data_IF_115911345775
#
_entry.id   IF_115911345775
#
_cell.length_a   1.000
_cell.length_b   1.000
_cell.length_c   1.000
_cell.angle_alpha   90.00
_cell.angle_beta   90.00
_cell.angle_gamma   90.00
#
_symmetry.space_group_name_H-M   'P 1'
#
loop_
_entity.id
_entity.type
_entity.pdbx_description
1 polymer ?
#
# COMPACT_ATOMS: atom_id res chain seq x y z
N UNK A 1 -7.59 -21.74 -4.26
CA UNK A 1 -6.40 -21.32 -3.47
C UNK A 1 -4.77 -21.65 -4.97
N UNK A 2 -4.00 -20.97 -4.68
CA UNK A 2 -2.81 -20.75 -5.85
C UNK A 2 -1.54 -21.66 -5.41
N UNK A 3 -0.99 -22.52 -5.98
CA UNK A 3 -0.26 -23.68 -5.75
C UNK A 3 1.03 -23.01 -6.73
N UNK A 4 2.07 -22.48 -6.12
CA UNK A 4 3.06 -21.91 -7.25
C UNK A 4 4.58 -23.09 -7.08
N UNK A 5 5.01 -23.08 -8.21
CA UNK A 5 6.25 -23.59 -7.85
C UNK A 5 7.39 -22.59 -7.58
N UNK A 6 8.26 -23.20 -6.26
CA UNK A 6 9.33 -22.16 -5.46
C UNK A 6 10.75 -22.71 -6.45
N UNK A 7 11.78 -21.95 -6.74
CA UNK A 7 12.51 -22.44 -8.12
C UNK A 7 13.65 -23.22 -7.22
N UNK A 8 14.05 -22.40 -6.03
CA UNK A 8 15.24 -22.51 -5.37
C UNK A 8 14.59 -24.08 -4.20
N UNK A 9 14.05 -24.04 -3.55
CA UNK A 9 13.00 -25.22 -2.81
C UNK A 9 12.71 -26.31 -4.14
N UNK A 10 12.69 -26.45 -5.50
CA UNK A 10 12.05 -27.52 -6.01
C UNK A 10 10.41 -28.19 -5.89
N UNK A 11 9.96 -27.42 -4.96
CA UNK A 11 8.79 -27.77 -4.37
C UNK A 11 7.29 -27.04 -5.08
N UNK A 12 6.01 -26.84 -4.51
CA UNK A 12 5.14 -26.54 -4.92
C UNK A 12 4.57 -26.39 -3.76
N UNK A 13 4.52 -24.73 -3.51
CA UNK A 13 4.13 -24.09 -2.28
C UNK A 13 2.43 -23.32 -2.41
N UNK A 14 1.90 -23.94 -1.44
CA UNK A 14 0.55 -23.46 -1.17
C UNK A 14 0.40 -22.45 -0.37
N UNK A 15 0.05 -21.57 -1.21
CA UNK A 15 -0.29 -19.96 -0.73
C UNK A 15 -1.52 -20.08 0.06
N UNK A 16 -2.27 -20.92 -0.04
CA UNK A 16 -3.65 -20.76 0.81
C UNK A 16 -3.02 -21.71 2.74
N UNK A 17 -1.76 -21.74 2.40
CA UNK A 17 -1.60 -22.60 3.73
C UNK A 17 -0.72 -21.94 4.33
N UNK A 18 -0.18 -20.73 3.95
CA UNK A 18 0.90 -19.94 4.39
C UNK A 18 0.10 -19.20 5.71
N UNK A 19 1.26 -18.65 6.48
CA UNK A 19 0.66 -17.95 7.68
C UNK A 19 0.24 -16.74 7.53
N UNK A 20 0.43 -15.97 6.67
CA UNK A 20 0.31 -14.68 6.02
C UNK A 20 -1.08 -14.44 5.67
N UNK A 21 -1.83 -15.59 4.81
CA UNK A 21 -3.12 -16.25 4.25
C UNK A 21 -3.75 -15.99 5.25
N UNK A 22 -3.57 -17.20 6.39
CA UNK A 22 -4.47 -17.57 7.43
C UNK A 22 -4.63 -15.87 8.38
N UNK A 23 -3.40 -15.14 8.91
CA UNK A 23 -3.55 -14.05 8.91
C UNK A 23 -4.50 -13.07 8.63
N UNK A 24 -4.16 -12.66 7.18
CA UNK A 24 -5.18 -11.95 6.35
C UNK A 24 -6.51 -12.25 6.45
N UNK A 25 -6.64 -13.68 6.22
CA UNK A 25 -8.13 -13.86 6.46
C UNK A 25 -8.95 -14.02 7.93
N UNK A 26 -7.89 -13.87 8.41
CA UNK A 26 -8.78 -13.56 10.40
C UNK A 26 -8.66 -12.09 10.43
N UNK A 27 -7.83 -11.39 10.14
CA UNK A 27 -7.76 -9.55 10.07
C UNK A 27 -9.06 -9.13 9.32
N UNK A 28 -9.27 -9.98 7.69
CA UNK A 28 -10.71 -9.21 6.96
C UNK A 28 -11.86 -10.01 7.65
N UNK A 29 -11.86 -11.06 8.31
CA UNK A 29 -12.70 -11.49 9.21
C UNK A 29 -13.18 -10.72 10.07
N UNK A 30 -12.06 -10.49 10.78
CA UNK A 30 -12.48 -9.25 12.23
C UNK A 30 -12.65 -7.55 11.64
N UNK A 31 -12.45 -7.71 10.65
CA UNK A 31 -12.71 -6.08 10.15
C UNK A 31 -14.43 -6.39 10.04
N UNK A 32 -15.13 -7.51 8.84
CA UNK A 32 -16.05 -7.59 8.92
C UNK A 32 -17.20 -7.45 10.49
N UNK A 33 -16.79 -7.11 10.98
CA UNK A 33 -17.50 -7.64 12.58
C UNK A 33 -17.06 -5.94 12.92
N UNK A 34 -16.88 -5.28 12.45
CA UNK A 34 -16.44 -4.06 12.95
C UNK A 34 -17.57 -3.11 12.64
N UNK A 35 -18.36 -2.02 13.33
CA UNK A 35 -19.31 -0.87 12.62
C UNK A 35 -19.05 -0.34 12.03
N UNK A 36 -19.56 0.00 10.96
CA UNK A 36 -19.39 1.09 9.88
C UNK A 36 -18.20 0.82 8.82
N UNK A 37 -17.32 -0.65 9.08
CA UNK A 37 -16.52 -1.20 7.63
C UNK A 37 -17.65 -1.90 6.70
N UNK A 38 -16.90 -1.63 5.64
CA UNK A 38 -17.46 -2.45 4.45
C UNK A 38 -16.42 -2.84 3.80
N UNK A 39 -15.94 -4.23 3.27
CA UNK A 39 -15.15 -4.41 3.17
C UNK A 39 -15.00 -4.50 1.10
N UNK A 40 -14.52 -4.51 0.40
CA UNK A 40 -14.60 -4.40 -0.94
C UNK A 40 -13.15 -4.88 -1.55
N UNK A 41 -13.25 -6.65 -1.63
CA UNK A 41 -11.76 -6.92 -1.77
C UNK A 41 -11.89 -6.78 -2.96
N UNK A 42 -10.61 -6.97 -3.65
CA UNK A 42 -9.95 -6.87 -5.43
C UNK A 42 -10.64 -8.59 -6.04
N UNK A 43 -10.35 -8.55 -7.34
CA UNK A 43 -10.58 -9.80 -7.90
C UNK A 43 -9.41 -11.06 -7.47
N UNK A 44 -9.22 -12.02 -7.59
CA UNK A 44 -8.40 -12.71 -7.58
C UNK A 44 -6.82 -12.42 -7.89
N UNK A 45 -6.06 -12.56 -6.63
CA UNK A 45 -4.21 -12.46 -7.10
C UNK A 45 -4.35 -13.05 -8.42
N UNK A 46 -4.13 -12.57 -9.53
CA UNK A 46 -2.51 -12.88 -10.63
C UNK A 46 -1.23 -13.22 -10.49
N UNK A 47 -0.87 -14.44 -10.38
CA UNK A 47 0.53 -14.25 -10.55
C UNK A 47 1.18 -13.93 -12.00
N UNK A 48 2.36 -13.27 -12.39
CA UNK A 48 2.76 -12.96 -13.51
C UNK A 48 3.48 -14.37 -13.69
N UNK A 49 4.78 -14.26 -12.85
CA UNK A 49 6.23 -15.40 -12.91
C UNK A 49 6.14 -16.17 -11.71
N UNK A 50 5.32 -16.08 -11.00
CA UNK A 50 5.33 -16.64 -9.65
C UNK A 50 6.60 -16.40 -8.74
N UNK A 51 7.44 -17.23 -8.34
CA UNK A 51 8.88 -16.44 -7.30
C UNK A 51 9.68 -16.30 -8.68
N UNK A 52 10.29 -14.59 -8.10
CA UNK A 52 11.38 -13.85 -8.83
C UNK A 52 12.07 -13.79 -7.86
N UNK A 53 13.73 -13.76 -8.16
CA UNK A 53 15.07 -13.26 -7.76
C UNK A 53 15.14 -11.89 -7.35
N UNK A 54 15.04 -11.08 -6.02
CA UNK A 54 14.78 -10.11 -6.28
C UNK A 54 16.14 -9.43 -6.84
N UNK A 55 15.93 -8.13 -6.97
CA UNK A 55 16.73 -6.95 -8.03
C UNK A 55 18.18 -6.87 -7.08
N UNK A 56 17.90 -7.01 -6.43
CA UNK A 56 19.66 -6.64 -5.42
C UNK A 56 20.34 -8.18 -5.65
N UNK A 57 19.76 -9.40 -5.47
CA UNK A 57 20.77 -10.69 -5.55
C UNK A 57 20.60 -10.51 -6.85
N UNK A 58 19.93 -10.24 -7.53
CA UNK A 58 20.04 -10.12 -9.39
C UNK A 58 21.23 -9.63 -9.82
N UNK A 59 21.66 -7.98 -8.99
CA UNK A 59 22.66 -7.27 -9.58
C UNK A 59 23.86 -8.08 -8.75
N UNK A 60 23.98 -8.75 -7.35
CA UNK A 60 25.38 -9.02 -6.97
C UNK A 60 25.52 -10.25 -7.89
N UNK A 61 24.64 -10.98 -8.10
CA UNK A 61 25.15 -12.32 -9.17
C UNK A 61 25.70 -11.94 -10.53
N UNK A 62 24.91 -11.24 -11.04
CA UNK A 62 25.74 -10.18 -12.49
C UNK A 62 27.01 -9.46 -12.19
N UNK A 63 27.48 -9.26 -10.62
CA UNK A 63 28.43 -8.27 -10.60
C UNK A 63 29.61 -9.33 -9.76
N UNK A 64 29.40 -10.76 -10.01
CA UNK A 64 29.91 -11.77 -9.89
C UNK A 64 30.56 -11.79 -8.03
N UNK A 65 29.39 -11.23 -7.17
CA UNK A 65 30.06 -10.31 -6.11
C UNK A 65 29.28 -12.21 -5.27
N UNK A 66 28.62 -12.53 -5.57
CA UNK A 66 27.79 -14.09 -5.05
C UNK A 66 27.62 -14.86 -6.46
N UNK A 67 27.11 -16.46 -5.66
CA UNK A 67 27.09 -17.34 -6.56
C UNK A 67 25.72 -17.69 -6.29
N UNK A 68 24.75 -18.31 -7.39
CA UNK A 68 24.06 -19.44 -7.36
C UNK A 68 23.40 -20.15 -6.00
N UNK A 69 24.97 -20.56 -5.90
CA UNK A 69 24.70 -21.63 -4.36
C UNK A 69 24.83 -20.71 -3.06
N UNK A 70 24.58 -19.23 -3.01
CA UNK A 70 24.84 -18.49 -1.65
C UNK A 70 23.47 -18.17 -1.46
N UNK A 71 22.65 -18.44 -2.95
CA UNK A 71 20.95 -18.20 -2.47
C UNK A 71 20.39 -18.48 -1.28
N UNK A 72 19.35 -17.75 -0.70
CA UNK A 72 18.28 -18.61 0.28
C UNK A 72 17.04 -18.47 -0.32
N UNK A 73 16.19 -19.04 0.01
CA UNK A 73 14.93 -18.69 0.10
C UNK A 73 14.05 -17.35 -0.20
N UNK A 74 14.36 -16.51 0.80
CA UNK A 74 14.48 -15.14 1.22
C UNK A 74 14.83 -13.92 -0.14
N UNK A 75 15.77 -14.74 -0.67
CA UNK A 75 16.11 -13.90 -1.73
C UNK A 75 14.99 -13.86 -2.90
N UNK A 76 14.20 -14.59 -2.84
CA UNK A 76 12.72 -14.89 -3.91
C UNK A 76 12.03 -13.83 -3.79
N UNK A 77 11.16 -13.08 -4.07
CA UNK A 77 10.00 -12.16 -4.26
C UNK A 77 9.15 -12.79 -4.93
N UNK A 78 7.62 -13.34 -4.35
CA UNK A 78 6.49 -13.66 -5.40
C UNK A 78 5.87 -12.82 -6.11
N UNK A 79 5.70 -12.55 -7.08
CA UNK A 79 5.23 -11.52 -8.24
C UNK A 79 3.81 -11.51 -8.15
N UNK A 80 3.42 -11.03 -7.23
CA UNK A 80 1.67 -11.42 -7.20
C UNK A 80 1.12 -9.74 -7.55
N UNK A 81 -0.13 -9.60 -9.10
CA UNK A 81 -0.34 -8.66 -8.97
C UNK A 81 -1.95 -8.25 -8.60
N UNK A 82 -2.53 -7.42 -8.00
CA UNK A 82 -3.69 -7.26 -7.51
C UNK A 82 -4.45 -6.48 -8.67
N UNK A 83 -5.22 -6.60 -9.01
CA UNK A 83 -5.83 -5.69 -10.63
C UNK A 83 -7.38 -5.44 -10.15
N UNK A 84 -7.38 -4.14 -10.38
CA UNK A 84 -8.81 -3.61 -10.47
C UNK A 84 -9.22 -2.87 -9.18
N UNK A 85 -8.32 -2.81 -8.44
CA UNK A 85 -8.85 -2.13 -7.36
C UNK A 85 -8.67 -0.50 -6.83
N UNK A 86 -7.32 -0.19 -7.21
CA UNK A 86 -7.60 0.81 -7.83
C UNK A 86 -8.57 1.74 -8.21
N UNK A 87 -8.73 1.44 -9.87
CA UNK A 87 -9.92 1.35 -10.30
C UNK A 87 -11.54 1.60 -9.35
N UNK A 88 -11.81 0.51 -9.03
CA UNK A 88 -12.86 0.37 -8.06
C UNK A 88 -12.72 2.09 -6.64
N UNK A 89 -11.59 1.63 -6.45
CA UNK A 89 -11.56 3.09 -5.06
C UNK A 89 -12.09 4.60 -5.90
N UNK A 90 -11.50 4.52 -7.02
CA UNK A 90 -11.40 5.67 -8.12
C UNK A 90 -12.94 5.84 -8.67
N UNK A 91 -13.62 5.07 -8.51
CA UNK A 91 -14.99 4.91 -8.65
C UNK A 91 -15.94 4.87 -7.65
N UNK A 92 -15.65 4.65 -6.79
CA UNK A 92 -16.28 4.93 -5.43
C UNK A 92 -15.95 6.81 -4.96
N UNK A 93 -15.16 7.24 -5.34
CA UNK A 93 -14.42 8.31 -5.06
C UNK A 93 -15.69 9.34 -6.09
N UNK A 94 -15.81 8.80 -7.55
CA UNK A 94 -16.26 9.65 -7.99
C UNK A 94 -17.77 9.59 -7.90
N UNK A 95 -18.42 8.58 -7.07
CA UNK A 95 -19.88 8.44 -6.93
C UNK A 95 -20.01 8.94 -6.07
N UNK A 96 -19.46 8.74 -4.91
CA UNK A 96 -19.54 9.86 -3.84
C UNK A 96 -19.79 11.15 -4.18
N UNK A 97 -18.65 11.43 -4.85
CA UNK A 97 -18.72 13.06 -5.34
C UNK A 97 -20.05 13.39 -5.90
N UNK A 98 -20.26 12.67 -7.20
CA UNK A 98 -21.32 12.93 -7.72
C UNK A 98 -23.13 12.82 -7.05
N UNK A 99 -22.90 11.91 -5.93
CA UNK A 99 -23.93 12.00 -5.19
C UNK A 99 -24.32 12.97 -3.57
N UNK A 100 -23.05 14.10 -3.86
CA UNK A 100 -22.94 14.79 -2.65
C UNK A 100 -23.57 14.03 -1.34
N UNK A 101 -23.24 12.99 -0.95
CA UNK A 101 -23.64 12.50 0.48
C UNK A 101 -22.12 12.33 1.20
N UNK A 102 -20.96 12.94 0.89
CA UNK A 102 -19.55 13.06 1.63
C UNK A 102 -19.51 14.49 1.81
N UNK A 103 -19.16 15.44 2.72
CA UNK A 103 -17.89 16.51 2.63
C UNK A 103 -16.74 16.44 2.74
N UNK A 104 -16.54 15.43 3.39
CA UNK A 104 -14.78 15.09 3.38
C UNK A 104 -14.61 13.56 3.01
N UNK A 105 -13.27 13.06 2.46
CA UNK A 105 -12.76 11.95 2.15
C UNK A 105 -11.25 12.11 2.71
N UNK A 106 -11.14 10.84 3.50
CA UNK A 106 -9.78 10.60 4.38
C UNK A 106 -9.31 9.31 3.19
N UNK A 107 -8.58 9.62 2.26
CA UNK A 107 -7.56 8.46 1.54
C UNK A 107 -6.73 7.76 1.93
N UNK A 108 -6.38 6.24 2.47
CA UNK A 108 -4.90 6.19 3.17
C UNK A 108 -4.10 5.45 1.90
N UNK A 109 -3.67 6.19 1.02
CA UNK A 109 -2.30 5.19 0.38
C UNK A 109 -1.62 6.82 -0.11
N UNK A 110 -0.28 6.42 -0.57
CA UNK A 110 0.72 7.15 -0.84
C UNK A 110 0.78 7.44 -3.02
N UNK A 111 -0.17 6.35 -3.63
CA UNK A 111 -0.27 5.96 -4.68
C UNK A 111 -0.72 7.10 -5.83
N UNK A 112 0.31 7.70 -6.62
CA UNK A 112 -0.18 8.63 -7.68
C UNK A 112 -1.73 8.16 -8.56
N UNK A 113 -1.46 7.00 -8.98
CA UNK A 113 -2.83 6.69 -9.39
C UNK A 113 -4.04 7.04 -8.94
N UNK A 114 -4.17 7.84 -8.14
CA UNK A 114 -5.47 8.18 -6.95
C UNK A 114 -5.57 9.88 -7.64
N UNK A 115 -4.28 10.86 -8.48
CA UNK A 115 -4.63 12.20 -8.50
C UNK A 115 -6.16 12.21 -9.11
N UNK A 116 -6.23 11.70 -10.36
CA UNK A 116 -7.55 11.78 -11.16
C UNK A 116 -8.88 12.15 -10.10
N UNK A 117 -8.94 11.09 -9.38
CA UNK A 117 -9.84 10.51 -7.77
C UNK A 117 -10.15 11.71 -7.01
N UNK A 118 -9.08 12.43 -6.89
CA UNK A 118 -8.75 13.45 -5.73
C UNK A 118 -8.76 14.70 -6.52
N UNK A 119 -8.80 14.82 -7.51
CA UNK A 119 -9.12 16.46 -8.49
C UNK A 119 -10.59 16.31 -8.52
N UNK A 120 -10.94 15.02 -9.29
CA UNK A 120 -12.44 14.85 -9.70
C UNK A 120 -13.10 15.56 -7.87
N UNK A 121 -13.02 14.83 -6.76
CA UNK A 121 -13.34 15.14 -5.53
C UNK A 121 -13.65 16.49 -4.76
N UNK A 122 -12.82 16.94 -5.43
CA UNK A 122 -12.07 18.21 -5.25
C UNK A 122 -13.32 19.50 -6.02
N UNK A 123 -13.29 19.20 -7.40
CA UNK A 123 -13.67 19.40 -8.48
C UNK A 123 -15.65 19.74 -7.66
N UNK A 124 -15.64 18.98 -7.32
CA UNK A 124 -17.12 18.43 -6.64
C UNK A 124 -17.63 19.20 -5.20
N UNK A 125 -16.59 19.86 -4.76
CA UNK A 125 -16.43 20.67 -3.28
C UNK A 125 -15.54 19.72 -2.50
N UNK A 126 -15.61 18.27 -2.39
CA UNK A 126 -15.55 17.51 -1.32
C UNK A 126 -13.82 18.09 -0.68
N UNK A 127 -13.68 18.48 0.68
CA UNK A 127 -12.25 17.98 1.30
C UNK A 127 -12.05 16.77 0.89
N UNK A 128 -10.46 16.59 0.46
CA UNK A 128 -9.16 15.61 0.40
C UNK A 128 -8.51 15.28 1.03
N UNK A 129 -8.45 14.79 2.02
CA UNK A 129 -7.35 14.40 3.08
C UNK A 129 -6.91 12.86 2.39
N UNK A 130 -5.33 13.16 2.52
CA UNK A 130 -4.41 11.69 2.92
C UNK A 130 -4.15 11.38 3.28
N UNK A 131 -3.97 10.41 4.44
CA UNK A 131 -3.45 9.60 5.21
C UNK A 131 -2.22 8.66 4.61
N UNK A 132 -1.14 8.70 4.82
CA UNK A 132 -0.16 7.83 4.22
C UNK A 132 0.17 6.91 4.91
N UNK A 133 -0.15 6.96 6.41
CA UNK A 133 0.46 6.19 7.47
C UNK A 133 1.91 5.89 7.56
N UNK A 134 2.59 6.97 7.49
CA UNK A 134 4.48 7.28 7.44
C UNK A 134 4.78 6.73 5.97
N UNK A 135 4.14 6.17 4.73
CA UNK A 135 4.64 5.86 3.75
C UNK A 135 5.16 6.94 3.12
N UNK A 136 6.21 7.13 1.95
CA UNK A 136 6.31 7.65 1.11
C UNK A 136 5.25 8.24 0.43
N UNK A 137 5.15 9.59 0.24
CA UNK A 137 4.13 10.21 -0.93
C UNK A 137 4.35 10.33 -1.71
N UNK A 138 4.28 10.21 -3.55
CA UNK A 138 4.12 10.74 -4.79
C UNK A 138 4.25 12.26 -4.42
N UNK A 139 4.93 13.19 -4.95
CA UNK A 139 4.61 14.96 -4.94
C UNK A 139 3.71 14.82 -6.42
N UNK A 140 2.66 14.16 -6.83
CA UNK A 140 2.31 14.42 -8.12
C UNK A 140 0.73 14.54 -7.04
N UNK A 141 0.47 13.67 -5.93
CA UNK A 141 -0.38 13.10 -4.88
C UNK A 141 -0.47 14.53 -4.34
N UNK A 142 0.49 14.48 -3.75
CA UNK A 142 0.74 15.67 -2.42
C UNK A 142 0.32 16.84 -3.13
N UNK A 143 0.18 17.71 -4.47
CA UNK A 143 0.11 18.75 -4.96
C UNK A 143 -1.46 19.11 -5.19
N UNK A 144 -2.17 17.61 -4.75
CA UNK A 144 -3.47 17.66 -5.62
C UNK A 144 -4.50 16.96 -4.30
N UNK A 145 -4.10 17.07 -2.86
CA UNK A 145 -4.98 17.08 -2.02
C UNK A 145 -5.21 18.04 -0.83
N UNK A 146 -6.22 18.31 -0.07
CA UNK A 146 -6.34 19.82 0.74
C UNK A 146 -5.81 19.63 1.78
N UNK A 147 -5.30 18.53 2.13
CA UNK A 147 -4.21 18.35 3.51
C UNK A 147 -3.77 16.84 3.67
N UNK A 148 -2.76 16.53 4.30
CA UNK A 148 -2.40 15.76 4.57
C UNK A 148 -2.15 15.38 6.38
N UNK A 149 -3.04 14.02 6.57
CA UNK A 149 -2.59 13.74 8.10
C UNK A 149 -1.91 12.60 8.19
N UNK A 150 -1.86 12.56 9.82
CA UNK A 150 -1.18 11.29 10.08
C UNK A 150 -1.57 10.95 11.29
N UNK A 151 -2.70 9.74 11.05
CA UNK A 151 -3.87 9.31 12.21
C UNK A 151 -3.07 8.14 12.66
N UNK A 152 -2.04 7.77 12.93
CA UNK A 152 -1.16 6.98 13.93
C UNK A 152 -0.13 7.22 14.09
N UNK A 153 0.27 7.06 15.52
CA UNK A 153 1.90 7.32 16.19
C UNK A 153 2.46 6.65 14.94
N UNK A 154 4.07 7.01 14.64
CA UNK A 154 5.07 6.85 13.93
C UNK A 154 5.22 5.38 14.40
N UNK A 155 5.55 4.22 13.46
CA UNK A 155 6.07 3.32 13.78
C UNK A 155 7.62 3.50 14.16
N UNK A 156 8.16 2.29 15.12
CA UNK A 156 9.22 2.24 15.93
C UNK A 156 10.44 2.07 14.84
N UNK A 157 11.17 2.99 15.35
CA UNK A 157 12.62 2.90 14.23
C UNK A 157 13.00 1.32 14.24
N UNK A 158 12.82 0.77 14.57
CA UNK A 158 13.13 -0.60 14.70
C UNK A 158 12.63 -1.99 13.34
N UNK A 159 11.18 -0.77 12.63
CA UNK A 159 10.37 -1.30 11.62
C UNK A 159 10.52 -1.06 10.64
N UNK A 160 11.23 0.31 10.57
CA UNK A 160 11.71 0.56 9.06
C UNK A 160 12.71 -0.19 8.16
N UNK A 161 11.62 -0.98 7.15
CA UNK A 161 12.21 -2.14 6.75
C UNK A 161 13.51 -1.19 5.40
N UNK A 162 14.76 -1.83 5.39
CA UNK A 162 16.08 -1.01 4.97
C UNK A 162 16.16 -0.67 3.41
N UNK A 163 14.37 -1.38 3.02
CA UNK A 163 13.91 -1.02 1.13
C UNK A 163 13.63 0.36 1.14
N UNK A 164 13.53 1.43 2.01
CA UNK A 164 12.80 2.67 1.54
C UNK A 164 13.52 3.80 2.23
N UNK A 165 14.98 3.66 2.67
CA UNK A 165 16.13 4.68 2.89
C UNK A 165 17.09 5.26 1.37
N UNK A 166 15.59 6.00 0.07
CA UNK A 166 16.91 6.63 -0.36
C UNK A 166 15.70 7.76 -1.23
N UNK A 167 15.88 9.07 -0.47
CA UNK A 167 15.38 10.32 -1.15
C UNK A 167 14.32 10.72 -0.19
N UNK A 168 14.83 11.14 0.89
CA UNK A 168 14.20 12.24 1.67
C UNK A 168 15.39 13.25 2.46
N UNK A 169 15.94 13.55 2.00
CA UNK A 169 16.67 14.96 2.29
C UNK A 169 15.75 16.20 2.10
N UNK A 170 15.71 16.77 3.43
CA UNK A 170 15.14 18.06 3.77
C UNK A 170 13.57 18.63 3.37
N UNK A 171 13.21 18.34 4.06
CA UNK A 171 12.22 19.82 4.27
C UNK A 171 10.95 19.05 5.39
N UNK A 172 11.56 18.81 7.12
CA UNK A 172 10.73 19.19 7.95
C UNK A 172 9.69 20.32 7.97
N UNK A 173 9.08 20.45 7.64
CA UNK A 173 7.83 21.82 8.46
C UNK A 173 7.09 21.60 9.06
N UNK A 174 7.45 21.53 10.25
CA UNK A 174 6.66 21.87 11.84
C UNK A 174 5.14 22.47 11.29
N UNK A 175 4.23 21.73 11.80
CA UNK A 175 3.16 21.67 11.62
C UNK A 175 2.71 21.74 13.04
N UNK A 176 2.51 23.39 13.94
CA UNK A 176 2.04 23.36 14.98
C UNK A 176 0.76 23.16 14.99
N UNK A 177 0.29 22.42 15.98
CA UNK A 177 -0.92 22.09 16.45
C UNK A 177 -2.16 23.58 17.11
N UNK A 178 -2.31 24.09 16.60
CA UNK A 178 -3.38 25.52 17.07
C UNK A 178 -4.49 24.36 18.20
N UNK A 179 -4.05 24.65 19.48
CA UNK A 179 -4.85 23.61 20.78
C UNK A 179 -6.04 25.35 20.96
N UNK A 180 -7.32 25.31 19.93
CA UNK A 180 -7.89 25.91 20.54
C UNK A 180 -9.29 25.99 19.98
N UNK A 181 -10.11 25.52 20.75
CA UNK A 181 -11.14 25.74 21.05
C UNK A 181 -11.94 25.26 21.95
N UNK A 182 -11.80 25.73 23.76
CA UNK A 182 -12.62 25.79 24.54
C UNK A 182 -13.67 27.04 24.31
N UNK A 183 -15.29 26.49 23.70
CA UNK A 183 -16.76 27.00 24.37
C UNK A 183 -17.34 25.98 23.65
#
# INVERSE_FOLDING_TARGET
>A
SKVLYHPLLKEQVNLAKTDQYTWTNDFFNALTHKRKVALRRGEELETQRGYTLNADKTKKICAGKISISDLQEADFDLDIVQKGVDMRIGLDIATLAERGTVNQIVMISGDSDFVPAAKHARRSGIDFLLDPMWAPISKSLSEHVDGIRQCVLAPPNNLTDPLHVDNMSSQSRDIQLDDDEEL
#
